data_IF_946632820056
#
_entry.id   IF_946632820056
#
_cell.length_a   1.000
_cell.length_b   1.000
_cell.length_c   1.000
_cell.angle_alpha   90.00
_cell.angle_beta   90.00
_cell.angle_gamma   90.00
#
_symmetry.space_group_name_H-M   'P 1'
#
loop_
_entity.id
_entity.type
_entity.pdbx_description
1 polymer ?
#
# COMPACT_ATOMS: atom_id res chain seq x y z
N UNK A 1 9.71 0.77 -8.90
CA UNK A 1 8.03 0.27 -8.75
C UNK A 1 7.99 -1.13 -7.58
N UNK A 2 6.92 -0.79 -6.47
CA UNK A 2 7.06 -1.77 -5.52
C UNK A 2 5.68 -2.27 -6.38
N UNK A 3 5.64 -3.24 -6.90
CA UNK A 3 4.20 -4.14 -6.91
C UNK A 3 4.13 -5.10 -5.16
N UNK A 4 2.78 -5.23 -5.26
CA UNK A 4 2.37 -5.86 -3.57
C UNK A 4 3.39 -7.16 -3.85
N UNK A 5 3.42 -7.68 -3.23
CA UNK A 5 4.48 -8.50 -2.60
C UNK A 5 3.88 -10.13 -2.48
N UNK A 6 4.29 -10.60 -2.59
CA UNK A 6 3.69 -12.32 -3.09
C UNK A 6 2.65 -12.44 -2.10
N UNK A 7 2.05 -12.21 -1.31
CA UNK A 7 0.75 -12.62 -0.70
C UNK A 7 -0.53 -12.18 -1.50
N UNK A 8 -0.42 -10.96 -2.89
CA UNK A 8 -1.50 -10.97 -3.22
C UNK A 8 -1.72 -11.98 -4.50
N UNK A 9 0.04 -12.73 -4.87
CA UNK A 9 0.17 -13.25 -5.61
C UNK A 9 -0.84 -14.58 -5.38
N UNK A 10 -0.17 -14.88 -4.17
CA UNK A 10 -0.85 -16.10 -3.46
C UNK A 10 -2.34 -15.88 -3.48
N UNK A 11 -3.13 -14.63 -2.64
CA UNK A 11 -4.38 -14.72 -2.54
C UNK A 11 -5.24 -14.60 -4.09
N UNK A 12 -4.45 -13.92 -5.38
CA UNK A 12 -5.46 -14.11 -6.83
C UNK A 12 -5.13 -15.64 -6.67
N UNK A 13 -3.87 -16.42 -6.42
CA UNK A 13 -3.62 -18.24 -6.75
C UNK A 13 -5.33 -18.84 -6.37
N UNK A 14 -5.22 -18.56 -5.08
CA UNK A 14 -5.85 -19.03 -4.40
C UNK A 14 -7.60 -18.70 -4.81
N UNK A 15 -7.75 -17.93 -5.03
CA UNK A 15 -9.22 -17.15 -5.55
C UNK A 15 -9.51 -17.98 -6.84
N UNK A 16 -8.46 -18.17 -7.93
CA UNK A 16 -8.64 -18.36 -9.35
C UNK A 16 -8.62 -20.09 -8.59
N UNK A 17 -8.38 -20.81 -7.84
CA UNK A 17 -8.20 -21.79 -7.72
C UNK A 17 -9.04 -22.05 -7.04
N UNK A 18 -10.14 -21.34 -6.12
CA UNK A 18 -11.30 -21.45 -5.80
C UNK A 18 -12.43 -21.32 -6.50
N UNK A 19 -12.52 -20.73 -8.00
CA UNK A 19 -12.96 -19.98 -8.69
C UNK A 19 -13.21 -21.33 -9.55
N UNK A 20 -12.02 -22.54 -9.76
CA UNK A 20 -12.00 -23.60 -10.51
C UNK A 20 -12.98 -24.49 -9.73
N UNK A 21 -11.96 -24.91 -8.70
CA UNK A 21 -12.47 -26.19 -7.81
C UNK A 21 -13.88 -26.10 -7.30
N UNK A 22 -14.69 -24.71 -7.16
CA UNK A 22 -15.90 -24.61 -6.71
C UNK A 22 -16.69 -25.57 -7.21
N UNK A 23 -16.62 -24.75 -8.84
CA UNK A 23 -18.16 -25.12 -9.67
C UNK A 23 -17.82 -26.88 -10.26
N UNK A 24 -16.34 -27.37 -9.84
CA UNK A 24 -16.26 -29.11 -10.43
C UNK A 24 -16.56 -29.42 -9.34
N UNK A 25 -16.34 -29.05 -7.24
CA UNK A 25 -17.32 -29.85 -6.65
C UNK A 25 -18.56 -29.64 -7.09
N UNK A 26 -19.16 -28.68 -6.81
CA UNK A 26 -21.02 -28.49 -6.90
C UNK A 26 -21.56 -29.26 -8.15
N UNK A 27 -20.92 -29.05 -9.22
CA UNK A 27 -21.01 -30.06 -10.27
C UNK A 27 -21.07 -31.67 -10.08
N UNK A 28 -20.13 -32.81 -9.31
CA UNK A 28 -20.20 -33.61 -8.66
C UNK A 28 -20.81 -33.73 -7.52
N UNK A 29 -21.65 -32.73 -7.00
CA UNK A 29 -22.71 -33.30 -5.90
C UNK A 29 -23.95 -33.20 -6.16
N UNK A 30 -24.03 -32.18 -7.29
CA UNK A 30 -25.62 -31.94 -7.85
C UNK A 30 -25.76 -32.11 -9.26
N UNK A 31 -25.07 -32.93 -10.16
CA UNK A 31 -24.74 -33.40 -11.47
C UNK A 31 -25.36 -32.86 -12.40
N UNK A 32 -25.16 -31.05 -12.24
CA UNK A 32 -24.60 -30.57 -13.40
C UNK A 32 -23.87 -29.56 -13.52
N UNK A 33 -22.68 -29.59 -13.62
CA UNK A 33 -21.59 -29.11 -13.76
C UNK A 33 -21.76 -27.68 -15.27
N UNK A 34 -22.21 -27.69 -15.95
CA UNK A 34 -22.43 -26.75 -16.53
C UNK A 34 -23.50 -25.16 -16.01
N UNK A 35 -24.48 -25.33 -15.39
CA UNK A 35 -25.20 -24.23 -14.41
C UNK A 35 -24.34 -24.12 -13.30
N UNK A 36 -23.33 -25.05 -12.75
CA UNK A 36 -22.76 -24.65 -11.59
C UNK A 36 -21.48 -23.50 -12.02
N UNK A 37 -20.73 -23.62 -13.02
CA UNK A 37 -20.18 -22.75 -14.03
C UNK A 37 -20.83 -21.50 -14.38
N UNK A 38 -22.20 -21.50 -15.15
CA UNK A 38 -22.20 -20.18 -15.28
C UNK A 38 -22.71 -19.74 -14.13
N UNK A 39 -23.22 -19.78 -13.59
CA UNK A 39 -23.43 -19.25 -12.08
C UNK A 39 -22.51 -18.91 -11.28
N UNK A 40 -21.77 -19.21 -10.96
CA UNK A 40 -19.92 -18.76 -11.05
C UNK A 40 -19.52 -17.72 -11.63
N UNK A 41 -19.95 -17.53 -13.39
CA UNK A 41 -19.06 -16.54 -13.89
C UNK A 41 -19.92 -15.56 -14.43
N UNK A 42 -21.41 -15.55 -13.77
CA UNK A 42 -22.43 -15.11 -14.15
C UNK A 42 -22.38 -13.75 -12.69
N UNK A 43 -22.22 -14.98 -11.64
CA UNK A 43 -22.56 -13.68 -9.97
C UNK A 43 -21.14 -13.74 -9.07
N UNK A 44 -19.56 -14.26 -9.87
CA UNK A 44 -18.81 -14.46 -9.17
C UNK A 44 -17.77 -13.65 -9.81
N UNK A 45 -17.67 -13.36 -11.29
CA UNK A 45 -16.96 -12.73 -12.24
C UNK A 45 -16.70 -11.17 -12.28
N UNK A 46 -18.52 -10.54 -12.19
CA UNK A 46 -18.61 -8.76 -12.36
C UNK A 46 -18.03 -8.60 -10.69
N UNK A 47 -18.25 -9.25 -9.57
CA UNK A 47 -17.49 -9.18 -8.16
C UNK A 47 -16.06 -9.00 -8.25
N UNK A 48 -15.05 -9.68 -9.16
CA UNK A 48 -13.98 -10.46 -9.06
C UNK A 48 -13.18 -8.75 -9.92
N UNK A 49 -14.15 -8.46 -10.83
CA UNK A 49 -13.17 -7.25 -11.91
C UNK A 49 -13.18 -6.10 -10.66
N UNK A 50 -13.56 -5.24 -9.79
CA UNK A 50 -13.32 -4.75 -9.01
C UNK A 50 -11.79 -4.94 -8.30
N UNK A 51 -11.81 -5.96 -7.91
CA UNK A 51 -10.58 -6.80 -6.94
C UNK A 51 -9.74 -6.94 -7.28
N UNK A 52 -9.77 -7.07 -8.78
CA UNK A 52 -8.58 -7.35 -9.98
C UNK A 52 -7.82 -6.53 -10.42
N UNK A 53 -9.10 -4.81 -10.90
CA UNK A 53 -8.77 -4.20 -10.90
C UNK A 53 -7.65 -3.04 -9.71
N UNK A 54 -7.95 -3.16 -8.55
CA UNK A 54 -7.52 -2.92 -7.25
C UNK A 54 -6.53 -3.26 -7.07
N UNK A 55 -6.12 -4.59 -6.93
CA UNK A 55 -4.71 -5.25 -6.97
C UNK A 55 -3.95 -4.49 -8.19
N UNK A 56 -4.35 -4.83 -9.66
CA UNK A 56 -3.17 -4.00 -10.62
C UNK A 56 -3.11 -2.96 -10.44
N UNK A 57 -4.18 -1.90 -10.02
CA UNK A 57 -4.38 -0.27 -10.45
C UNK A 57 -3.47 0.40 -9.36
N UNK A 58 -3.62 -0.36 -8.32
CA UNK A 58 -2.44 0.27 -7.07
C UNK A 58 -1.35 -0.37 -7.15
N UNK A 59 -0.78 1.38 -7.24
CA UNK A 59 0.79 0.96 -6.71
C UNK A 59 1.47 2.25 -6.69
N UNK A 60 2.49 1.92 -5.99
CA UNK A 60 3.41 3.47 -5.18
C UNK A 60 4.55 3.37 -5.36
N UNK A 61 4.84 4.18 -5.88
CA UNK A 61 6.69 5.00 -6.32
C UNK A 61 7.18 5.95 -5.67
N UNK A 62 7.81 5.97 -4.76
CA UNK A 62 8.67 6.44 -4.41
C UNK A 62 9.74 6.80 -5.04
N UNK A 63 9.97 8.19 -5.22
CA UNK A 63 11.39 9.20 -5.79
C UNK A 63 12.23 9.41 -4.98
N UNK A 64 13.02 10.33 -5.54
CA UNK A 64 14.02 11.37 -4.75
C UNK A 64 13.28 12.42 -4.30
N UNK A 65 12.14 13.70 -4.97
CA UNK A 65 11.52 14.43 -4.68
C UNK A 65 9.99 14.01 -3.85
N UNK A 66 9.61 12.85 -3.55
CA UNK A 66 8.47 12.43 -3.07
C UNK A 66 7.80 11.19 -3.44
N UNK A 67 6.57 10.76 -3.51
CA UNK A 67 5.87 9.49 -3.62
C UNK A 67 5.17 9.69 -4.71
N UNK A 68 4.74 8.96 -5.18
CA UNK A 68 3.85 8.76 -7.06
C UNK A 68 2.92 7.65 -5.94
N UNK A 69 1.53 7.41 -6.55
CA UNK A 69 0.55 6.55 -6.46
C UNK A 69 -0.25 6.97 -8.03
N UNK A 70 -0.63 5.12 -7.98
CA UNK A 70 -2.04 5.19 -8.70
C UNK A 70 -3.07 4.50 -7.86
N UNK A 71 -4.36 5.51 -7.60
CA UNK A 71 -5.11 4.31 -7.04
C UNK A 71 -5.95 3.70 -7.78
N UNK A 72 -7.33 2.83 -7.44
CA UNK A 72 -7.82 2.07 -8.13
C UNK A 72 -8.55 2.81 -9.43
N UNK A 73 -9.09 4.11 -9.29
CA UNK A 73 -9.37 4.44 -10.83
C UNK A 73 -8.59 4.99 -11.55
N UNK A 74 -7.17 4.39 -11.37
CA UNK A 74 -6.36 4.83 -12.71
C UNK A 74 -5.84 6.19 -12.02
N UNK A 75 -6.38 6.74 -11.22
CA UNK A 75 -5.68 8.48 -11.33
C UNK A 75 -3.88 8.16 -10.83
N UNK A 76 -3.43 8.85 -11.28
CA UNK A 76 -1.63 9.09 -10.67
C UNK A 76 -1.79 10.00 -9.93
N UNK A 77 -1.20 10.32 -9.10
CA UNK A 77 -1.49 11.06 -7.81
C UNK A 77 0.19 11.75 -7.42
N UNK A 78 0.35 12.38 -6.97
CA UNK A 78 2.15 12.93 -6.42
C UNK A 78 1.86 13.87 -5.28
N UNK A 79 3.11 13.67 -4.38
CA UNK A 79 3.17 14.19 -3.34
C UNK A 79 4.44 14.32 -2.84
N UNK A 80 4.67 15.80 -2.80
CA UNK A 80 5.95 16.10 -2.76
C UNK A 80 6.54 15.59 -1.15
N UNK A 81 7.83 15.26 -0.67
CA UNK A 81 8.04 15.09 0.73
C UNK A 81 7.54 16.27 1.89
N UNK A 82 8.02 17.16 1.51
CA UNK A 82 8.16 18.38 1.73
C UNK A 82 6.52 18.94 1.97
N UNK A 83 5.64 18.40 1.16
CA UNK A 83 3.95 18.74 1.04
C UNK A 83 3.37 18.24 2.42
N UNK A 84 4.59 16.93 3.05
CA UNK A 84 3.57 15.97 4.10
C UNK A 84 3.81 17.28 5.59
N UNK A 85 1.97 17.12 5.71
CA UNK A 85 2.42 17.81 6.82
C UNK A 85 1.78 16.67 8.18
N UNK A 86 0.62 15.74 8.07
CA UNK A 86 0.32 14.30 8.72
C UNK A 86 0.37 12.96 8.24
N UNK A 87 1.29 12.40 9.15
CA UNK A 87 1.06 10.98 9.74
C UNK A 87 0.28 10.50 10.28
N UNK A 88 -0.77 9.46 9.94
CA UNK A 88 -1.48 9.04 11.28
C UNK A 88 -1.19 7.03 10.68
N UNK A 89 -1.28 6.18 11.74
CA UNK A 89 -1.09 4.56 11.80
C UNK A 89 -2.47 4.62 12.11
N UNK A 90 -3.49 3.98 11.31
CA UNK A 90 -4.61 3.47 11.69
C UNK A 90 -4.67 1.69 11.82
N UNK A 91 -5.00 1.73 13.30
CA UNK A 91 -4.52 -0.01 13.59
C UNK A 91 -6.55 -0.28 13.40
N UNK A 92 -6.25 -1.08 12.49
CA UNK A 92 -8.03 -1.77 12.95
C UNK A 92 -7.34 -3.24 12.66
N UNK A 93 -7.23 -3.54 14.28
CA UNK A 93 -6.61 -4.87 15.19
C UNK A 93 -5.01 -5.39 14.24
N UNK A 94 -5.21 -6.55 13.93
CA UNK A 94 -3.72 -7.12 13.36
C UNK A 94 -3.16 -6.48 12.11
N UNK A 95 -4.10 -5.74 11.63
CA UNK A 95 -3.38 -4.94 10.09
C UNK A 95 -3.77 -2.74 10.14
N UNK A 96 -2.25 -2.38 10.19
CA UNK A 96 -1.85 -0.97 10.56
C UNK A 96 -2.00 -0.15 9.08
N UNK A 97 -3.23 0.36 8.89
CA UNK A 97 -2.92 1.26 7.04
C UNK A 97 -2.06 2.54 7.99
N UNK A 98 -0.69 2.66 7.33
CA UNK A 98 -0.54 4.52 7.27
C UNK A 98 -1.13 5.27 6.05
N UNK A 99 -1.50 6.51 7.04
CA UNK A 99 -2.43 7.65 5.79
C UNK A 99 -1.36 8.31 6.58
N UNK A 100 -0.99 9.12 4.77
CA UNK A 100 -0.24 10.33 4.67
C UNK A 100 -1.21 11.36 4.45
N UNK A 101 -0.71 13.00 4.79
CA UNK A 101 -1.90 13.49 4.73
C UNK A 101 -1.03 14.90 4.04
N UNK A 102 -0.79 16.06 3.09
CA UNK A 102 -0.86 16.88 2.06
C UNK A 102 -0.96 18.21 3.18
N UNK A 103 -0.23 19.09 3.62
CA UNK A 103 -0.38 20.46 3.83
C UNK A 103 -1.32 21.46 2.29
N UNK A 104 -0.72 21.17 1.02
CA UNK A 104 -1.21 22.08 0.12
C UNK A 104 -2.24 21.04 -0.48
N UNK A 105 -3.06 20.08 -0.11
CA UNK A 105 -3.81 19.53 -1.06
C UNK A 105 -5.05 18.92 -0.10
N UNK A 106 -6.04 19.38 0.61
CA UNK A 106 -6.76 18.89 1.51
C UNK A 106 -7.28 17.84 1.61
N UNK A 107 -7.37 17.48 -0.04
CA UNK A 107 -8.20 15.54 -0.56
C UNK A 107 -6.82 14.83 -0.60
N UNK A 108 -5.71 15.05 -0.67
CA UNK A 108 -4.57 14.13 -0.98
C UNK A 108 -4.63 13.28 -0.10
N UNK A 109 -4.83 12.19 0.04
CA UNK A 109 -4.31 11.34 1.23
C UNK A 109 -3.94 9.99 0.39
N UNK A 110 -2.22 9.53 1.18
CA UNK A 110 -2.04 7.82 0.41
C UNK A 110 -2.52 7.57 1.64
N UNK A 111 -3.12 6.29 1.61
CA UNK A 111 -3.36 4.90 2.39
C UNK A 111 -3.20 4.17 2.08
N UNK A 112 -1.95 3.27 2.61
CA UNK A 112 -1.47 2.00 2.50
C UNK A 112 -0.99 1.16 3.52
N UNK A 113 -1.13 -0.31 3.72
CA UNK A 113 -0.34 -1.05 4.17
C UNK A 113 0.81 -1.10 4.02
N UNK A 114 1.45 -0.78 5.12
CA UNK A 114 3.30 -0.66 5.18
C UNK A 114 4.11 -1.89 4.88
N UNK A 115 3.18 -3.05 5.23
CA UNK A 115 3.58 -4.68 5.15
C UNK A 115 3.67 -4.80 3.77
N UNK A 116 2.79 -4.27 2.73
CA UNK A 116 2.56 -4.75 1.35
C UNK A 116 3.22 -4.04 0.35
N UNK A 117 3.75 -2.73 1.18
CA UNK A 117 4.28 -2.20 0.35
C UNK A 117 5.56 -1.43 0.70
N UNK A 118 6.71 -1.56 0.46
CA UNK A 118 8.45 -1.05 0.73
C UNK A 118 7.80 0.61 0.87
N UNK A 119 7.77 1.33 2.07
CA UNK A 119 8.07 2.73 2.57
C UNK A 119 9.44 2.89 3.37
N UNK A 120 10.84 2.13 2.73
CA UNK A 120 11.56 2.68 3.05
C UNK A 120 12.36 4.17 2.86
N UNK A 121 12.04 4.81 1.88
CA UNK A 121 12.24 6.25 1.34
C UNK A 121 11.75 7.29 2.37
N UNK A 122 10.21 6.76 2.47
CA UNK A 122 9.28 8.01 2.78
C UNK A 122 9.84 8.05 4.41
N UNK A 123 9.86 6.67 5.17
CA UNK A 123 10.34 6.82 6.12
C UNK A 123 11.59 7.58 6.89
N UNK A 124 12.47 7.21 6.39
CA UNK A 124 13.80 7.74 5.96
C UNK A 124 13.74 9.25 6.31
N UNK A 125 12.87 9.41 4.88
CA UNK A 125 12.52 11.39 5.37
C UNK A 125 11.71 11.74 6.57
N UNK A 126 10.62 11.05 6.50
CA UNK A 126 10.09 11.62 7.44
C UNK A 126 10.71 11.35 8.93
N UNK A 127 11.71 10.52 9.42
CA UNK A 127 12.30 10.55 10.56
C UNK A 127 13.53 11.43 10.56
N UNK A 128 14.28 11.38 9.45
CA UNK A 128 14.81 12.82 9.18
C UNK A 128 14.43 13.99 9.58
N UNK A 129 13.39 14.06 8.98
CA UNK A 129 12.54 15.60 9.30
C UNK A 129 12.29 15.73 10.84
N UNK A 130 11.46 14.47 11.87
CA UNK A 130 11.94 14.46 12.87
C UNK A 130 12.80 14.83 13.73
N UNK A 131 13.95 14.25 13.07
CA UNK A 131 15.03 14.42 14.01
C UNK A 131 15.60 15.78 13.67
N UNK A 132 15.93 16.47 12.83
CA UNK A 132 16.59 17.58 12.27
C UNK A 132 15.62 19.00 12.13
N UNK A 133 14.29 18.40 12.45
CA UNK A 133 13.11 19.54 11.90
C UNK A 133 13.43 20.13 10.36
N UNK A 134 13.80 19.89 9.49
CA UNK A 134 14.23 20.23 8.37
C UNK A 134 14.11 19.06 7.79
N UNK A 135 13.80 19.33 6.27
CA UNK A 135 13.88 18.48 5.13
C UNK A 135 14.88 17.96 4.41
N UNK A 136 15.63 16.79 4.02
CA UNK A 136 16.29 17.03 3.82
C UNK A 136 16.52 17.34 1.99
N UNK A 137 17.66 18.28 2.19
CA UNK A 137 17.95 18.86 0.68
C UNK A 137 18.95 18.24 0.16
N UNK A 138 18.78 18.30 -0.94
CA UNK A 138 19.78 18.40 -2.47
C UNK A 138 19.98 16.73 -2.44
N UNK A 139 19.31 15.82 -2.40
CA UNK A 139 18.98 14.85 -2.46
C UNK A 139 19.38 13.91 -4.11
N UNK A 140 20.49 13.10 -4.10
CA UNK A 140 20.80 11.90 -5.08
C UNK A 140 20.15 10.78 -4.41
N UNK A 141 20.37 9.96 -5.45
CA UNK A 141 20.67 8.37 -5.04
C UNK A 141 21.49 7.55 -4.13
N UNK A 142 22.88 8.13 -3.78
CA UNK A 142 23.57 7.66 -3.02
C UNK A 142 23.24 8.50 -1.52
N UNK A 143 22.60 9.70 -1.54
CA UNK A 143 22.30 10.49 -0.52
C UNK A 143 21.06 10.02 0.53
N UNK A 144 19.95 9.12 -0.73
CA UNK A 144 18.88 8.61 0.10
C UNK A 144 19.54 6.72 0.49
N UNK A 145 20.15 6.29 -0.30
CA UNK A 145 20.75 5.21 0.10
C UNK A 145 21.35 5.05 1.50
N UNK A 146 21.97 6.06 1.62
CA UNK A 146 22.71 6.68 3.01
C UNK A 146 21.69 6.83 3.80
N UNK A 147 21.01 7.78 3.79
CA UNK A 147 20.17 8.22 4.78
C UNK A 147 18.86 6.97 4.99
N UNK A 148 18.87 6.43 4.15
CA UNK A 148 18.12 4.89 4.72
C UNK A 148 18.30 3.92 5.43
N UNK A 149 20.12 3.54 5.11
CA UNK A 149 20.92 2.72 5.43
C UNK A 149 20.95 3.29 7.19
N UNK A 150 21.30 4.31 7.57
CA UNK A 150 21.83 5.02 8.39
C UNK A 150 20.25 4.86 9.45
N UNK A 151 19.22 4.86 8.58
CA UNK A 151 18.02 4.89 9.94
C UNK A 151 18.16 2.88 10.14
N UNK A 152 18.89 2.40 9.72
CA UNK A 152 18.36 0.92 9.92
C UNK A 152 17.29 0.02 9.18
N UNK A 153 17.10 -1.28 9.37
CA UNK A 153 16.20 -2.12 8.64
C UNK A 153 14.53 -1.84 8.43
N UNK A 154 14.00 -1.84 7.34
CA UNK A 154 12.89 -0.98 7.31
C UNK A 154 12.00 -1.38 8.42
N UNK A 155 11.43 -3.27 9.35
CA UNK A 155 11.53 -3.16 10.61
C UNK A 155 11.44 -2.08 11.37
N UNK A 156 12.88 -1.68 11.61
CA UNK A 156 13.26 -0.37 12.85
C UNK A 156 12.78 0.93 12.40
N UNK A 157 12.57 1.39 11.29
CA UNK A 157 12.23 2.45 10.65
C UNK A 157 10.69 2.46 11.30
N UNK A 158 9.57 1.47 10.71
CA UNK A 158 8.48 1.12 10.77
C UNK A 158 7.87 1.16 12.53
N UNK A 159 8.56 0.81 13.60
CA UNK A 159 8.45 0.32 14.89
C UNK A 159 9.05 1.92 15.30
N UNK A 160 9.57 2.63 14.86
CA UNK A 160 10.00 4.41 15.07
C UNK A 160 8.77 4.93 14.80
N UNK A 161 8.24 5.00 12.95
CA UNK A 161 7.03 5.52 12.98
C UNK A 161 5.93 5.33 13.74
N UNK A 162 5.84 3.88 13.94
CA UNK A 162 4.70 3.11 14.76
C UNK A 162 4.40 3.85 16.24
N UNK A 163 5.92 3.90 17.09
CA UNK A 163 6.01 4.78 18.25
C UNK A 163 5.67 6.43 18.29
N UNK A 164 6.02 6.98 17.31
CA UNK A 164 5.71 8.29 17.21
C UNK A 164 4.54 8.68 16.95
N UNK A 165 3.75 7.90 16.01
CA UNK A 165 2.07 7.86 15.75
C UNK A 165 1.03 7.59 16.98
N UNK A 166 1.87 6.75 17.62
CA UNK A 166 0.53 5.76 18.60
C UNK A 166 0.17 6.81 19.45
N UNK A 167 0.53 7.59 20.50
CA UNK A 167 -0.40 8.64 20.97
C UNK A 167 -0.96 9.64 20.49
N UNK A 168 -0.35 9.77 18.97
CA UNK A 168 -0.88 11.26 18.25
C UNK A 168 -0.57 10.83 16.89
N UNK A 169 -1.25 11.66 16.33
CA UNK A 169 -1.34 12.02 14.70
C UNK A 169 0.26 12.94 15.01
N UNK A 170 1.37 12.24 14.05
CA UNK A 170 2.45 13.29 13.93
C UNK A 170 2.46 14.13 12.87
N UNK A 171 2.49 15.62 13.85
CA UNK A 171 2.24 16.54 13.21
C UNK A 171 3.84 16.98 12.34
N UNK A 172 4.09 17.37 10.78
CA UNK A 172 5.05 17.32 10.13
C UNK A 172 5.63 18.80 9.88
N UNK A 173 4.12 20.14 10.29
CA UNK A 173 4.35 21.65 10.40
C UNK A 173 5.45 21.77 11.07
#
# INVERSE_FOLDING_TARGET
QHRPRIAYIAGYALLVVTLVLTPIFCGVMFGDLGACFIIMFVLGGPLMIPFVNHCHAFYIQQTLSGVYWRNWRWKIRYMPYESISEILLQSNGKNGYLRVRSRNIKRVRLSFDPWQFDASILFAMVLSRVEHQEWPQNLNAQRVEELVSGFGSYEKMFERIKRLCYERKLKLD
#
